data_IF_055940055644
#
_entry.id   IF_055940055644
#
_cell.length_a   1.000
_cell.length_b   1.000
_cell.length_c   1.000
_cell.angle_alpha   90.00
_cell.angle_beta   90.00
_cell.angle_gamma   90.00
#
_symmetry.space_group_name_H-M   'P 1'
#
loop_
_entity.id
_entity.type
_entity.pdbx_description
1 polymer ?
#
# COMPACT_ATOMS: atom_id res chain seq x y z
N UNK A 1 -44.90 -42.20 -3.99
CA UNK A 1 -45.36 -40.91 -4.02
C UNK A 1 -44.78 -40.48 -3.00
N UNK A 2 -43.68 -39.33 -3.41
CA UNK A 2 -43.36 -38.52 -2.06
C UNK A 2 -42.17 -38.16 -2.99
N UNK A 3 -42.09 -37.13 -3.67
CA UNK A 3 -41.26 -36.09 -4.03
C UNK A 3 -40.47 -35.45 -3.08
N UNK A 4 -38.99 -35.98 -3.42
CA UNK A 4 -38.07 -35.21 -2.13
C UNK A 4 -36.83 -34.37 -3.74
N UNK A 5 -37.90 -32.80 -3.84
CA UNK A 5 -36.90 -32.01 -4.58
C UNK A 5 -36.52 -30.97 -2.92
N UNK A 6 -35.70 -30.31 -3.10
CA UNK A 6 -34.97 -29.55 -1.89
C UNK A 6 -33.84 -29.51 -1.18
N UNK A 7 -32.83 -29.88 -2.05
CA UNK A 7 -31.38 -29.23 -1.44
C UNK A 7 -30.76 -28.49 -2.48
N UNK A 8 -31.14 -27.39 -2.90
CA UNK A 8 -30.78 -26.50 -3.54
C UNK A 8 -30.08 -25.80 -2.43
N UNK A 9 -28.11 -26.28 -2.20
CA UNK A 9 -27.76 -25.73 -1.04
C UNK A 9 -27.12 -24.44 -1.58
N UNK A 10 -27.90 -23.10 -1.91
CA UNK A 10 -27.22 -22.05 -1.54
C UNK A 10 -25.94 -21.97 -1.00
N UNK A 11 -25.00 -21.57 -1.61
CA UNK A 11 -23.67 -21.18 -1.57
C UNK A 11 -24.00 -19.25 -1.52
N UNK A 12 -24.81 -19.20 -0.76
CA UNK A 12 -24.61 -17.75 -0.60
C UNK A 12 -22.95 -17.40 0.29
N UNK A 13 -22.25 -17.46 -0.75
CA UNK A 13 -20.99 -16.64 0.08
C UNK A 13 -21.08 -15.36 1.04
N UNK A 14 -21.11 -15.46 1.89
CA UNK A 14 -20.92 -14.19 2.73
C UNK A 14 -20.05 -12.93 1.86
N UNK A 15 -21.04 -12.55 1.09
CA UNK A 15 -20.41 -10.83 0.76
C UNK A 15 -20.80 -10.07 1.77
N UNK A 16 -19.29 -10.11 2.40
CA UNK A 16 -18.58 -9.53 2.90
C UNK A 16 -19.32 -8.27 2.51
N UNK A 17 -19.52 -6.94 3.19
CA UNK A 17 -19.41 -5.41 2.93
C UNK A 17 -18.13 -5.08 2.50
N UNK A 18 -17.92 -5.34 1.00
CA UNK A 18 -16.22 -4.74 0.66
C UNK A 18 -16.50 -3.55 -0.21
N UNK A 19 -16.25 -2.47 0.90
CA UNK A 19 -16.03 -1.33 -0.07
C UNK A 19 -14.70 -1.04 -0.96
N UNK A 20 -14.76 -0.70 -2.18
CA UNK A 20 -13.75 -0.16 -3.15
C UNK A 20 -13.21 0.45 -2.56
N UNK A 21 -11.76 0.34 -2.67
CA UNK A 21 -10.90 1.33 -2.43
C UNK A 21 -10.86 2.60 -2.73
N UNK A 22 -11.32 2.80 -4.39
CA UNK A 22 -11.37 3.67 -4.58
C UNK A 22 -12.44 4.55 -3.84
N UNK A 23 -13.49 3.88 -3.78
CA UNK A 23 -14.70 4.80 -2.54
C UNK A 23 -13.94 5.05 -1.02
N UNK A 24 -13.12 4.88 -0.82
CA UNK A 24 -12.15 4.95 0.50
C UNK A 24 -11.94 5.97 0.90
N UNK A 25 -10.50 6.23 -1.03
CA UNK A 25 -9.68 7.24 -1.26
C UNK A 25 -10.83 8.90 -1.51
N UNK A 26 -11.85 8.16 -2.58
CA UNK A 26 -12.47 9.49 -2.82
C UNK A 26 -13.27 9.98 -1.40
N UNK A 27 -13.66 9.31 -0.87
CA UNK A 27 -14.18 9.56 0.95
C UNK A 27 -13.24 10.48 1.73
N UNK A 28 -11.89 10.17 1.32
CA UNK A 28 -10.92 10.73 2.64
C UNK A 28 -10.73 12.10 2.08
N UNK A 29 -10.47 12.32 0.24
CA UNK A 29 -10.19 13.41 -0.34
C UNK A 29 -11.48 14.46 -0.20
N UNK A 30 -12.86 14.31 -0.45
CA UNK A 30 -13.61 15.20 0.09
C UNK A 30 -13.56 16.08 0.98
N UNK A 31 -12.07 15.74 2.35
CA UNK A 31 -11.57 16.51 3.32
C UNK A 31 -11.07 17.05 3.02
N UNK A 32 -11.46 18.21 1.94
CA UNK A 32 -10.38 19.83 1.29
C UNK A 32 -9.23 20.07 2.29
N UNK A 33 -9.64 19.97 3.63
CA UNK A 33 -8.88 20.85 4.67
C UNK A 33 -7.52 20.42 5.55
N UNK A 34 -6.75 19.08 4.66
CA UNK A 34 -5.56 18.53 4.80
C UNK A 34 -4.38 19.24 4.46
N UNK A 35 -4.22 20.53 5.35
CA UNK A 35 -2.56 20.98 5.34
C UNK A 35 -1.48 19.87 5.22
N UNK A 36 -0.43 19.96 4.12
CA UNK A 36 0.52 19.39 3.84
C UNK A 36 0.81 19.06 5.69
N UNK A 37 1.27 17.61 5.93
CA UNK A 37 1.06 16.89 7.04
C UNK A 37 2.89 17.92 7.68
N UNK A 38 3.41 18.48 8.40
CA UNK A 38 4.71 18.54 8.87
C UNK A 38 5.33 17.23 9.42
N UNK A 39 6.11 16.23 8.96
CA UNK A 39 6.41 15.26 9.08
C UNK A 39 8.10 15.51 10.03
N UNK A 40 7.81 14.85 11.76
CA UNK A 40 8.81 14.63 12.04
C UNK A 40 9.44 13.19 12.42
N UNK A 41 10.69 12.59 12.03
CA UNK A 41 10.61 11.24 12.39
C UNK A 41 12.21 10.73 13.06
N UNK A 42 12.51 9.40 13.48
CA UNK A 42 13.23 9.13 14.18
C UNK A 42 13.54 7.37 13.52
N UNK A 43 14.29 6.89 14.40
CA UNK A 43 14.41 5.16 14.68
C UNK A 43 14.87 4.93 16.01
N UNK A 44 14.57 3.53 16.22
CA UNK A 44 15.21 2.98 17.11
C UNK A 44 15.27 1.99 16.58
N UNK A 45 16.48 1.04 16.96
CA UNK A 45 16.90 -0.45 16.10
C UNK A 45 17.48 -1.43 17.25
N UNK A 46 17.17 -1.93 17.64
CA UNK A 46 17.52 -3.11 18.44
C UNK A 46 17.74 -4.65 18.11
N UNK A 47 18.43 -5.09 17.09
CA UNK A 47 18.54 -6.38 16.42
C UNK A 47 18.95 -7.74 17.52
N UNK A 48 18.48 -8.29 17.92
CA UNK A 48 19.44 -9.93 18.43
C UNK A 48 20.30 -10.36 17.32
N UNK A 49 19.77 -10.75 16.41
CA UNK A 49 20.50 -11.45 15.39
C UNK A 49 20.72 -10.36 13.87
N UNK A 50 19.96 -8.89 13.68
CA UNK A 50 20.71 -8.57 12.86
C UNK A 50 20.07 -8.57 11.18
N UNK A 51 18.64 -9.33 11.76
CA UNK A 51 18.23 -9.47 10.32
C UNK A 51 16.83 -8.58 10.27
N UNK A 52 16.57 -7.48 11.47
CA UNK A 52 15.79 -6.45 10.92
C UNK A 52 16.14 -5.44 10.16
N UNK A 53 15.86 -4.46 9.22
CA UNK A 53 16.14 -3.58 8.78
C UNK A 53 14.99 -2.29 8.55
N UNK A 54 15.28 -1.11 8.41
CA UNK A 54 14.62 -0.06 7.95
C UNK A 54 14.62 0.27 7.21
N UNK A 55 13.91 1.47 6.45
CA UNK A 55 13.88 2.53 5.64
C UNK A 55 13.50 3.82 6.23
N UNK A 56 13.80 4.76 5.87
CA UNK A 56 13.21 5.71 6.33
C UNK A 56 13.58 7.17 5.15
N UNK A 57 12.66 7.79 4.14
CA UNK A 57 13.37 8.45 3.44
C UNK A 57 12.24 9.71 2.91
N UNK A 58 12.63 10.97 2.90
CA UNK A 58 11.57 12.15 2.84
C UNK A 58 11.47 12.97 1.72
N UNK A 59 12.00 12.93 0.25
CA UNK A 59 12.15 13.13 -0.71
C UNK A 59 12.33 12.34 -1.67
N UNK A 60 11.80 10.99 -1.75
CA UNK A 60 11.04 10.45 -2.79
C UNK A 60 10.29 10.91 -4.16
N UNK A 61 10.66 10.73 -5.31
CA UNK A 61 9.64 11.52 -6.04
C UNK A 61 9.10 10.72 -6.94
N UNK A 62 7.95 10.41 -6.84
CA UNK A 62 6.62 10.13 -7.74
C UNK A 62 7.24 9.97 -9.41
N UNK A 63 7.65 11.16 -9.90
CA UNK A 63 7.75 11.67 -11.30
C UNK A 63 8.97 11.74 -11.41
N UNK A 64 10.00 10.95 -11.53
CA UNK A 64 11.57 11.76 -11.51
C UNK A 64 11.81 13.17 -12.44
N UNK A 65 12.40 14.27 -11.47
CA UNK A 65 13.04 15.03 -11.60
C UNK A 65 11.47 16.29 -11.74
N UNK A 66 10.98 15.62 -10.93
CA UNK A 66 9.80 16.42 -10.70
C UNK A 66 9.42 17.21 -9.03
N UNK A 67 9.75 18.11 -8.56
CA UNK A 67 10.04 18.22 -7.02
C UNK A 67 8.50 18.28 -5.93
N UNK A 68 7.23 18.59 -7.10
CA UNK A 68 5.88 18.66 -6.99
C UNK A 68 5.68 17.48 -6.47
N UNK A 69 5.97 16.53 -7.02
CA UNK A 69 5.44 14.92 -7.02
C UNK A 69 6.38 14.33 -5.79
N UNK A 70 6.58 15.07 -4.51
CA UNK A 70 7.26 14.45 -3.37
C UNK A 70 7.06 13.56 -2.39
N UNK A 71 6.76 12.37 -1.84
CA UNK A 71 6.80 11.85 -0.83
C UNK A 71 7.54 11.25 0.10
N UNK A 72 7.26 10.62 1.10
CA UNK A 72 8.20 10.22 2.22
C UNK A 72 7.61 8.62 2.30
N UNK A 73 8.55 7.89 2.52
CA UNK A 73 8.47 6.39 2.58
C UNK A 73 9.39 5.99 3.92
N UNK A 74 8.48 5.81 4.83
CA UNK A 74 8.83 4.48 6.17
C UNK A 74 8.74 3.36 6.03
N UNK A 75 9.69 2.38 6.35
CA UNK A 75 9.52 1.02 6.31
C UNK A 75 9.88 0.24 7.22
N UNK A 76 9.39 -1.20 7.80
CA UNK A 76 10.80 -1.83 8.79
C UNK A 76 10.48 -3.25 8.22
N UNK A 77 11.47 -4.00 8.36
CA UNK A 77 11.75 -5.33 7.51
C UNK A 77 11.86 -5.78 8.31
N UNK A 78 11.26 -6.75 9.02
CA UNK A 78 11.12 -8.17 10.12
C UNK A 78 11.87 -9.31 9.58
N UNK A 79 13.72 -9.56 9.43
CA UNK A 79 14.10 -10.39 8.44
C UNK A 79 13.50 -11.71 9.51
N UNK A 80 13.50 -12.93 8.75
CA UNK A 80 13.27 -14.16 9.36
C UNK A 80 14.04 -15.49 8.46
N UNK A 81 14.93 -16.51 9.53
CA UNK A 81 15.94 -17.31 8.88
C UNK A 81 16.85 -16.74 8.04
N UNK A 82 17.53 -15.45 7.99
CA UNK A 82 18.25 -15.35 7.13
C UNK A 82 18.46 -13.52 7.43
N UNK A 83 19.54 -12.73 6.67
CA UNK A 83 18.82 -11.18 6.73
C UNK A 83 18.80 -11.33 4.92
N UNK A 84 18.52 -12.19 4.33
CA UNK A 84 18.81 -11.47 2.68
C UNK A 84 17.25 -10.66 2.60
N UNK A 85 16.65 -11.20 2.59
CA UNK A 85 15.05 -11.24 2.18
C UNK A 85 14.63 -9.78 2.78
N UNK A 86 15.37 -9.45 4.14
CA UNK A 86 15.34 -8.15 4.11
C UNK A 86 16.05 -7.04 4.11
N UNK A 87 17.36 -7.21 3.35
CA UNK A 87 18.19 -6.75 3.19
C UNK A 87 17.68 -6.01 1.65
N UNK A 88 17.30 -7.74 0.62
CA UNK A 88 16.52 -6.82 -0.51
C UNK A 88 15.74 -6.31 -0.77
N UNK A 89 14.60 -6.64 0.23
CA UNK A 89 13.84 -5.70 0.29
C UNK A 89 13.76 -3.97 0.80
N UNK A 90 14.50 -3.64 1.31
CA UNK A 90 15.51 -2.01 2.03
C UNK A 90 15.80 -1.52 0.45
N UNK A 91 16.35 -2.50 -0.69
CA UNK A 91 17.12 -1.63 -1.32
C UNK A 91 16.42 -2.01 -2.53
N UNK A 92 15.65 -2.57 -2.74
CA UNK A 92 14.66 -2.52 -4.06
C UNK A 92 13.36 -2.53 -4.27
N UNK A 93 12.78 -2.58 -2.71
CA UNK A 93 11.36 -2.90 -2.58
C UNK A 93 10.62 -1.24 -3.60
N UNK A 94 11.07 -0.30 -2.66
CA UNK A 94 10.78 1.27 -3.71
C UNK A 94 10.64 0.96 -4.96
N UNK A 95 11.86 0.69 -5.47
CA UNK A 95 11.50 0.67 -6.97
C UNK A 95 11.13 -0.03 -7.62
N UNK A 96 10.89 -1.13 -7.14
CA UNK A 96 10.07 -1.88 -7.80
C UNK A 96 7.82 -1.34 -8.14
N UNK A 97 7.96 -0.80 -6.61
CA UNK A 97 6.88 0.01 -6.75
C UNK A 97 6.99 1.44 -7.42
N UNK A 98 7.64 1.48 -7.40
CA UNK A 98 8.09 3.13 -8.75
C UNK A 98 7.80 2.33 -9.71
N UNK A 99 8.26 1.20 -10.40
CA UNK A 99 8.29 1.09 -11.33
C UNK A 99 6.87 0.23 -11.90
N UNK A 100 6.19 -0.14 -10.96
CA UNK A 100 4.75 -0.70 -11.22
C UNK A 100 3.84 0.29 -10.94
N UNK A 101 3.59 1.56 -10.79
CA UNK A 101 3.31 2.75 -10.66
C UNK A 101 2.62 3.36 -12.19
N UNK A 102 2.12 3.56 -12.57
CA UNK A 102 1.97 3.89 -14.03
C UNK A 102 1.94 5.10 -14.40
N UNK A 103 3.05 5.19 -15.52
CA UNK A 103 3.96 6.37 -15.79
C UNK A 103 2.82 7.43 -16.62
N UNK A 104 2.94 9.21 -16.27
CA UNK A 104 1.91 9.60 -16.67
C UNK A 104 0.68 10.16 -16.25
N UNK A 105 0.06 9.26 -15.36
CA UNK A 105 -0.81 9.07 -14.53
C UNK A 105 -0.80 9.81 -13.55
N UNK A 106 -1.93 11.51 -13.45
CA UNK A 106 -1.99 11.94 -12.57
C UNK A 106 -3.03 11.23 -11.15
N UNK A 107 -2.94 12.11 -10.17
CA UNK A 107 -3.80 10.79 -8.81
C UNK A 107 -4.90 10.83 -9.19
N UNK A 108 -5.88 11.81 -9.75
CA UNK A 108 -7.53 11.72 -10.12
C UNK A 108 -7.36 10.40 -11.12
N UNK A 109 -7.06 10.15 -12.47
CA UNK A 109 -6.33 9.51 -13.63
C UNK A 109 -6.52 7.54 -12.90
N UNK A 110 -5.34 7.83 -11.91
CA UNK A 110 -5.14 6.66 -11.16
C UNK A 110 -6.07 6.24 -10.06
N UNK A 111 -6.73 6.89 -9.52
CA UNK A 111 -8.07 6.53 -9.02
C UNK A 111 -8.89 6.25 -9.66
N UNK A 112 -9.74 6.76 -10.41
CA UNK A 112 -10.30 6.41 -11.89
C UNK A 112 -10.01 4.73 -12.21
N UNK A 113 -9.25 4.59 -12.23
CA UNK A 113 -8.09 3.21 -13.06
C UNK A 113 -8.53 2.12 -11.80
N UNK A 114 -8.65 2.53 -10.97
CA UNK A 114 -8.57 1.30 -10.13
C UNK A 114 -9.71 0.55 -10.08
N UNK A 115 -10.00 -0.76 -9.57
CA UNK A 115 -11.13 -1.77 -9.30
C UNK A 115 -12.13 -0.66 -8.66
N UNK A 116 -13.76 -0.99 -9.07
CA UNK A 116 -14.81 -0.47 -8.31
C UNK A 116 -15.64 -1.39 -7.91
#
# INVERSE_FOLDING_TARGET
MGSREERHHHHHHRHHNLVPLAALISREMRNEKMEKPSVRYGYAAQSRKGEDYFMMKTDCQRIPGNPTSTFSVFAIFDGHNGNAAAVFSRDQLLNHILDAIPRGLGRDEWLQALPR
#
